data_IF_904223591487
#
_entry.id   IF_904223591487
#
_cell.length_a   1.000
_cell.length_b   1.000
_cell.length_c   1.000
_cell.angle_alpha   90.00
_cell.angle_beta   90.00
_cell.angle_gamma   90.00
#
_symmetry.space_group_name_H-M   'P 1'
#
loop_
_entity.id
_entity.type
_entity.pdbx_description
1 polymer ?
#
# COMPACT_ATOMS: atom_id res chain seq x y z
N UNK A 1 68.76 -6.01 -22.20
CA UNK A 1 67.12 -6.95 -22.48
C UNK A 1 66.56 -7.34 -21.51
N UNK A 2 66.87 -7.60 -20.15
CA UNK A 2 65.99 -6.92 -18.96
C UNK A 2 65.25 -5.72 -18.83
N UNK A 3 65.78 -4.40 -19.19
CA UNK A 3 64.89 -3.49 -19.17
C UNK A 3 63.18 -3.59 -19.97
N UNK A 4 63.46 -4.22 -21.12
CA UNK A 4 62.27 -4.24 -21.73
C UNK A 4 60.92 -4.99 -21.43
N UNK A 5 61.26 -6.34 -20.48
CA UNK A 5 60.66 -7.03 -19.74
C UNK A 5 59.93 -6.52 -18.23
N UNK A 6 60.76 -5.83 -17.56
CA UNK A 6 60.37 -5.00 -16.43
C UNK A 6 59.12 -3.55 -17.14
N UNK A 7 59.57 -2.92 -18.21
CA UNK A 7 58.48 -2.04 -19.05
C UNK A 7 57.49 -2.92 -19.33
N UNK A 8 57.66 -4.23 -19.86
CA UNK A 8 56.63 -4.93 -20.57
C UNK A 8 55.49 -5.28 -19.47
N UNK A 9 56.02 -5.77 -18.08
CA UNK A 9 55.81 -5.98 -17.25
C UNK A 9 54.74 -5.25 -16.27
N UNK A 10 55.00 -3.45 -16.30
CA UNK A 10 54.58 -2.33 -15.90
C UNK A 10 53.39 -2.32 -16.49
N UNK A 11 53.35 -2.65 -17.74
CA UNK A 11 52.56 -1.93 -18.75
C UNK A 11 51.05 -3.30 -18.46
N UNK A 12 52.02 -4.33 -18.14
CA UNK A 12 50.53 -5.44 -18.17
C UNK A 12 50.06 -4.64 -16.90
N UNK A 13 50.44 -4.68 -15.81
CA UNK A 13 50.40 -4.45 -14.51
C UNK A 13 48.78 -3.64 -14.87
N UNK A 14 49.36 -2.20 -15.14
CA UNK A 14 49.06 -0.98 -15.25
C UNK A 14 47.38 -1.28 -16.32
N UNK A 15 47.54 -2.21 -17.37
CA UNK A 15 46.26 -2.38 -18.37
C UNK A 15 45.21 -3.38 -17.23
N UNK A 16 45.43 -4.09 -16.68
CA UNK A 16 45.11 -5.27 -15.79
C UNK A 16 44.28 -4.11 -14.63
N UNK A 17 44.77 -3.08 -13.84
CA UNK A 17 44.09 -2.26 -13.02
C UNK A 17 43.30 -1.39 -13.71
N UNK A 18 43.64 -0.64 -14.93
CA UNK A 18 42.32 0.00 -15.36
C UNK A 18 41.48 -1.13 -16.30
N UNK A 19 41.35 -2.15 -16.69
CA UNK A 19 40.53 -3.21 -16.83
C UNK A 19 39.52 -3.17 -15.63
N UNK A 20 40.10 -3.19 -14.35
CA UNK A 20 39.10 -3.59 -12.94
C UNK A 20 38.54 -2.33 -12.58
N UNK A 21 39.62 -1.14 -12.78
CA UNK A 21 38.34 -0.24 -12.98
C UNK A 21 37.48 -0.05 -13.62
N UNK A 22 37.43 0.08 -14.95
CA UNK A 22 36.46 0.31 -15.72
C UNK A 22 35.80 -0.86 -15.47
N UNK A 23 35.38 -2.29 -14.73
CA UNK A 23 34.40 -3.15 -15.03
C UNK A 23 33.70 -2.56 -13.46
N UNK A 24 34.46 -2.06 -12.55
CA UNK A 24 34.29 -1.09 -11.55
C UNK A 24 33.16 -0.20 -11.77
N UNK A 25 33.67 0.72 -12.45
CA UNK A 25 32.64 2.25 -13.10
C UNK A 25 32.18 2.27 -13.69
N UNK A 26 31.84 1.29 -14.93
CA UNK A 26 31.05 0.41 -16.00
C UNK A 26 29.36 0.46 -15.32
N UNK A 27 29.95 -0.50 -14.34
CA UNK A 27 27.42 -0.89 -13.98
C UNK A 27 27.30 0.11 -13.18
N UNK A 28 28.34 0.73 -12.60
CA UNK A 28 27.84 2.11 -11.54
C UNK A 28 27.30 3.00 -12.70
N UNK A 29 28.16 3.31 -13.46
CA UNK A 29 27.73 4.68 -14.83
C UNK A 29 26.09 3.85 -15.68
N UNK A 30 26.35 3.12 -16.14
CA UNK A 30 25.14 2.44 -16.30
C UNK A 30 24.03 2.42 -15.97
N UNK A 31 24.14 2.12 -14.43
CA UNK A 31 22.99 2.10 -13.33
C UNK A 31 22.39 3.49 -13.23
N UNK A 32 23.43 4.55 -12.90
CA UNK A 32 23.23 5.88 -13.57
C UNK A 32 22.29 6.17 -14.48
N UNK A 33 23.07 6.31 -15.60
CA UNK A 33 22.27 6.32 -16.99
C UNK A 33 20.97 5.42 -17.10
N UNK A 34 20.83 4.45 -17.12
CA UNK A 34 19.27 3.88 -17.04
C UNK A 34 18.67 4.18 -15.94
N UNK A 35 18.68 4.55 -14.76
CA UNK A 35 18.20 5.51 -13.79
C UNK A 35 18.02 7.09 -14.34
N UNK A 36 18.56 7.82 -15.29
CA UNK A 36 18.59 8.87 -16.03
C UNK A 36 16.99 8.94 -17.23
N UNK A 37 17.37 7.85 -17.99
CA UNK A 37 16.66 7.60 -18.94
C UNK A 37 14.99 7.09 -19.22
N UNK A 38 14.60 6.29 -17.77
CA UNK A 38 13.78 5.94 -17.24
C UNK A 38 13.30 7.30 -16.34
N UNK A 39 13.43 7.98 -16.31
CA UNK A 39 13.03 9.49 -15.52
C UNK A 39 12.81 10.27 -16.68
N UNK A 40 13.23 10.66 -18.13
CA UNK A 40 13.59 11.03 -19.26
C UNK A 40 11.90 10.82 -20.13
N UNK A 41 11.59 9.46 -19.82
CA UNK A 41 11.30 8.77 -21.02
C UNK A 41 9.42 9.03 -20.46
N UNK A 42 9.64 8.90 -18.76
CA UNK A 42 8.50 9.22 -17.69
C UNK A 42 7.80 10.46 -18.04
N UNK A 43 8.62 11.52 -18.59
CA UNK A 43 8.65 13.11 -18.69
C UNK A 43 8.14 13.55 -20.18
N UNK A 44 8.66 12.77 -21.04
CA UNK A 44 8.28 12.78 -22.62
C UNK A 44 6.76 12.37 -22.25
N UNK A 45 6.29 11.05 -21.65
CA UNK A 45 5.16 10.30 -21.70
C UNK A 45 4.24 11.06 -21.48
N UNK A 46 4.54 12.14 -20.65
CA UNK A 46 3.59 13.42 -19.70
C UNK A 46 3.54 14.31 -20.82
N UNK A 47 4.87 14.83 -21.62
CA UNK A 47 4.70 16.04 -23.07
C UNK A 47 3.89 15.64 -24.02
N UNK A 48 4.03 14.31 -24.85
CA UNK A 48 3.24 13.85 -25.56
C UNK A 48 1.56 14.01 -25.39
N UNK A 49 1.13 13.91 -24.36
CA UNK A 49 -0.22 14.01 -23.90
C UNK A 49 -0.87 15.85 -23.46
N UNK A 50 0.34 16.96 -23.41
CA UNK A 50 -0.13 17.96 -23.08
C UNK A 50 -0.34 18.79 -23.92
N UNK A 51 0.71 18.67 -24.91
CA UNK A 51 0.41 19.15 -26.51
C UNK A 51 -0.67 18.73 -27.37
N UNK A 52 -1.78 18.29 -27.27
CA UNK A 52 -2.75 18.02 -27.95
C UNK A 52 -3.99 18.63 -27.70
N UNK A 53 -4.01 20.10 -27.14
CA UNK A 53 -5.54 20.24 -26.87
C UNK A 53 -5.15 22.03 -27.36
N UNK A 54 -5.48 22.57 -28.57
CA UNK A 54 -5.31 23.56 -29.35
C UNK A 54 -6.61 23.79 -30.37
N UNK A 55 -7.56 24.51 -30.24
CA UNK A 55 -8.56 24.11 -30.38
C UNK A 55 -9.49 24.51 -31.61
N UNK A 56 -8.93 23.61 -33.14
CA UNK A 56 -10.18 24.25 -33.85
C UNK A 56 -11.16 22.80 -34.63
N UNK A 57 -11.68 22.82 -35.01
CA UNK A 57 -12.76 21.39 -35.52
C UNK A 57 -12.74 20.96 -36.90
N UNK A 58 -12.69 19.45 -37.11
CA UNK A 58 -13.30 18.40 -38.18
C UNK A 58 -12.36 17.77 -38.56
N UNK A 59 -11.99 16.32 -38.52
CA UNK A 59 -13.36 15.48 -39.04
C UNK A 59 -12.99 13.88 -38.44
N UNK A 60 -13.66 13.68 -38.09
CA UNK A 60 -14.23 12.52 -37.36
C UNK A 60 -13.53 11.36 -38.34
N UNK A 61 -12.38 10.73 -37.99
CA UNK A 61 -12.23 8.93 -38.78
C UNK A 61 -12.74 8.20 -37.24
N UNK A 62 -13.68 7.19 -38.02
CA UNK A 62 -14.27 6.66 -37.27
C UNK A 62 -13.79 5.22 -36.96
N UNK A 63 -13.21 5.35 -35.40
CA UNK A 63 -13.04 4.12 -34.74
C UNK A 63 -13.70 3.15 -34.17
N UNK A 64 -13.61 1.91 -34.61
CA UNK A 64 -14.51 1.06 -33.97
C UNK A 64 -15.26 1.05 -32.90
N UNK A 65 -16.82 1.01 -33.11
CA UNK A 65 -17.50 1.67 -31.40
C UNK A 65 -17.69 0.21 -30.35
N UNK A 66 -16.89 0.18 -29.98
CA UNK A 66 -16.28 -1.02 -28.71
C UNK A 66 -17.40 -0.92 -27.63
N UNK A 67 -18.08 -0.10 -27.42
CA UNK A 67 -18.82 0.21 -26.20
C UNK A 67 -20.42 0.62 -26.71
N UNK A 68 -21.23 0.14 -26.20
CA UNK A 68 -22.60 0.48 -26.58
C UNK A 68 -23.38 1.65 -26.30
N UNK A 69 -23.48 2.68 -27.11
CA UNK A 69 -23.73 4.18 -27.05
C UNK A 69 -24.83 4.45 -26.18
N UNK A 70 -24.50 4.70 -24.63
CA UNK A 70 -26.02 5.11 -23.72
C UNK A 70 -26.65 6.04 -24.96
N UNK A 71 -28.04 5.47 -24.68
CA UNK A 71 -28.64 7.11 -25.14
C UNK A 71 -29.17 7.90 -23.34
N UNK A 72 -28.17 7.98 -22.95
CA UNK A 72 -29.21 8.94 -22.06
C UNK A 72 -29.08 10.25 -22.49
N UNK A 73 -30.89 10.50 -22.13
CA UNK A 73 -31.37 11.54 -22.60
C UNK A 73 -30.68 12.79 -21.27
N UNK A 74 -30.33 13.67 -21.15
CA UNK A 74 -30.04 14.60 -20.09
C UNK A 74 -31.02 15.64 -19.52
N UNK A 75 -31.95 15.65 -20.37
CA UNK A 75 -33.28 16.66 -19.94
C UNK A 75 -34.58 15.78 -19.63
N UNK A 76 -34.48 15.22 -18.58
CA UNK A 76 -35.85 15.28 -18.26
C UNK A 76 -36.96 16.84 -18.04
N UNK A 77 -37.43 16.96 -18.53
CA UNK A 77 -38.03 18.44 -18.22
C UNK A 77 -38.44 18.15 -16.94
N UNK A 78 -38.08 19.80 -16.76
CA UNK A 78 -38.89 20.00 -15.22
C UNK A 78 -40.17 19.72 -14.67
N UNK A 79 -40.96 18.80 -13.82
CA UNK A 79 -42.08 19.38 -13.29
C UNK A 79 -42.31 20.43 -13.10
N UNK A 80 -43.75 20.63 -14.01
CA UNK A 80 -44.28 22.27 -13.62
C UNK A 80 -44.86 22.26 -12.26
N UNK A 81 -44.69 22.90 -11.17
CA UNK A 81 -45.57 23.12 -10.19
C UNK A 81 -47.11 22.76 -10.35
N UNK A 82 -47.40 22.04 -9.58
CA UNK A 82 -49.02 22.29 -9.52
C UNK A 82 -49.83 23.21 -9.78
N UNK A 83 -49.97 23.71 -10.43
CA UNK A 83 -51.52 24.97 -10.24
C UNK A 83 -52.07 24.44 -11.67
N UNK A 84 -52.58 24.14 -12.27
CA UNK A 84 -54.15 24.04 -12.84
C UNK A 84 -54.96 22.44 -12.68
N UNK A 85 -55.60 22.14 -12.50
CA UNK A 85 -56.50 21.22 -12.40
C UNK A 85 -57.07 21.22 -13.99
N UNK A 86 -56.68 20.51 -14.34
CA UNK A 86 -56.64 19.68 -16.01
C UNK A 86 -57.00 18.57 -16.05
N UNK A 87 -58.63 17.77 -15.55
CA UNK A 87 -58.90 16.22 -15.23
C UNK A 87 -59.08 15.55 -16.53
N UNK A 88 -57.91 14.81 -16.92
CA UNK A 88 -57.23 13.96 -17.33
C UNK A 88 -57.11 12.49 -16.85
N UNK A 89 -58.03 11.58 -17.43
CA UNK A 89 -58.23 10.44 -16.99
C UNK A 89 -56.84 9.18 -16.87
N UNK A 90 -56.61 9.19 -15.43
CA UNK A 90 -55.53 7.94 -15.43
C UNK A 90 -56.38 6.88 -15.47
N UNK A 91 -55.55 5.95 -16.98
CA UNK A 91 -55.26 4.29 -17.44
C UNK A 91 -54.55 4.12 -16.34
N UNK A 92 -55.52 3.18 -15.29
CA UNK A 92 -54.48 2.48 -14.67
C UNK A 92 -53.65 1.69 -14.92
N UNK A 93 -52.25 1.69 -14.65
CA UNK A 93 -50.90 0.89 -15.13
C UNK A 93 -51.52 -0.38 -14.17
N UNK A 94 -51.26 -1.64 -14.63
CA UNK A 94 -51.07 -2.56 -13.68
C UNK A 94 -50.30 -2.43 -12.82
N UNK A 95 -50.27 -2.95 -11.82
CA UNK A 95 -49.01 -3.12 -10.48
C UNK A 95 -48.29 -4.37 -10.79
N UNK A 96 -46.72 -4.08 -11.09
CA UNK A 96 -45.57 -4.82 -11.35
C UNK A 96 -44.92 -5.23 -10.14
N UNK A 97 -45.35 -5.44 -9.17
CA UNK A 97 -45.10 -5.58 -7.63
C UNK A 97 -45.75 -7.33 -7.56
N UNK A 98 -44.76 -8.46 -7.11
CA UNK A 98 -45.79 -9.60 -6.64
C UNK A 98 -46.08 -9.43 -5.33
N UNK A 99 -47.59 -9.63 -5.22
CA UNK A 99 -48.19 -9.29 -4.09
C UNK A 99 -47.70 -9.62 -2.46
N UNK A 100 -47.25 -8.89 -1.50
CA UNK A 100 -46.84 -9.65 -0.57
C UNK A 100 -48.20 -9.91 0.41
N UNK A 101 -47.57 -11.12 1.09
CA UNK A 101 -48.28 -12.33 1.50
C UNK A 101 -48.40 -11.89 2.63
N UNK A 102 -49.52 -11.37 2.96
CA UNK A 102 -49.74 -10.89 4.76
C UNK A 102 -49.98 -12.03 5.28
N UNK A 103 -48.69 -12.19 6.18
CA UNK A 103 -48.93 -13.40 7.24
C UNK A 103 -48.83 -12.30 8.82
N UNK A 104 -49.83 -12.01 9.26
CA UNK A 104 -50.14 -11.70 10.40
C UNK A 104 -49.71 -12.52 11.52
N UNK A 105 -48.96 -11.72 12.61
CA UNK A 105 -48.81 -12.22 14.03
C UNK A 105 -49.55 -12.93 14.34
N UNK A 106 -49.32 -14.01 15.11
CA UNK A 106 -49.59 -14.96 16.18
C UNK A 106 -49.87 -16.51 16.05
N UNK A 107 -48.78 -17.37 16.07
CA UNK A 107 -48.98 -18.28 16.60
C UNK A 107 -47.18 -19.34 17.12
N UNK A 108 -47.58 -19.23 18.37
CA UNK A 108 -46.72 -20.45 18.78
C UNK A 108 -45.81 -21.08 18.20
N UNK A 109 -44.06 -20.62 18.80
CA UNK A 109 -43.12 -21.79 18.47
C UNK A 109 -43.90 -23.44 18.53
N UNK A 110 -43.77 -24.25 18.24
CA UNK A 110 -43.49 -25.47 18.42
C UNK A 110 -42.08 -26.47 17.57
N UNK A 111 -41.33 -26.62 18.24
CA UNK A 111 -40.53 -27.39 17.38
C UNK A 111 -40.50 -29.21 17.56
N UNK A 112 -40.67 -29.58 16.15
CA UNK A 112 -41.24 -30.79 16.25
C UNK A 112 -40.55 -31.31 14.79
N UNK A 113 -39.39 -32.04 14.35
CA UNK A 113 -39.21 -33.30 14.09
C UNK A 113 -39.80 -34.33 12.49
N UNK A 114 -38.69 -34.52 12.09
CA UNK A 114 -39.39 -35.19 10.52
C UNK A 114 -39.48 -34.69 9.28
N UNK A 115 -38.23 -35.44 8.07
CA UNK A 115 -38.53 -36.94 8.15
C UNK A 115 -37.28 -36.23 6.41
N UNK A 116 -35.41 -37.03 6.78
CA UNK A 116 -35.83 -38.27 6.03
C UNK A 116 -35.16 -37.82 4.30
N UNK A 117 -34.11 -37.08 4.27
CA UNK A 117 -33.35 -37.32 3.11
C UNK A 117 -32.14 -38.08 3.06
N UNK A 118 -32.29 -39.25 3.16
CA UNK A 118 -30.58 -39.92 3.11
C UNK A 118 -29.69 -39.51 2.23
N UNK A 119 -28.35 -38.96 3.03
CA UNK A 119 -26.93 -38.75 2.00
C UNK A 119 -26.24 -39.86 2.62
N UNK A 120 -26.02 -40.50 1.43
CA UNK A 120 -25.07 -41.54 1.48
C UNK A 120 -23.45 -41.03 2.15
N UNK A 121 -23.73 -41.33 3.25
CA UNK A 121 -22.14 -40.77 3.56
C UNK A 121 -20.24 -41.69 2.62
N UNK A 122 -20.49 -41.53 1.36
CA UNK A 122 -18.93 -41.78 1.02
C UNK A 122 -18.14 -41.19 2.17
N UNK A 123 -17.54 -41.87 2.80
CA UNK A 123 -16.57 -41.42 4.41
C UNK A 123 -15.13 -41.60 3.23
N UNK A 124 -14.41 -41.12 2.31
CA UNK A 124 -12.86 -40.95 1.47
C UNK A 124 -12.28 -40.12 3.03
N UNK A 125 -11.47 -40.94 3.50
CA UNK A 125 -10.90 -40.78 4.44
C UNK A 125 -9.29 -40.01 4.22
N UNK A 126 -9.66 -38.56 3.94
CA UNK A 126 -8.81 -37.52 3.86
C UNK A 126 -7.84 -37.85 4.60
N UNK A 127 -6.28 -38.64 4.00
CA UNK A 127 -5.39 -38.36 5.05
C UNK A 127 -4.84 -37.25 5.78
N UNK A 128 -5.12 -36.80 6.91
CA UNK A 128 -4.52 -35.46 7.63
C UNK A 128 -3.01 -35.08 7.02
N UNK A 129 -3.15 -34.23 5.97
CA UNK A 129 -1.70 -33.34 5.97
C UNK A 129 -1.18 -32.85 6.59
N UNK A 130 -0.42 -33.01 7.35
CA UNK A 130 0.49 -32.20 8.31
C UNK A 130 1.37 -31.17 7.47
N UNK A 131 0.32 -29.76 7.72
CA UNK A 131 0.76 -28.78 7.21
C UNK A 131 1.87 -28.23 8.14
N UNK A 132 2.84 -28.85 9.38
CA UNK A 132 3.57 -28.15 9.88
C UNK A 132 4.87 -28.35 9.16
N UNK A 133 4.84 -29.35 8.05
CA UNK A 133 6.38 -29.69 7.51
C UNK A 133 6.80 -29.05 6.08
N UNK A 134 5.75 -27.88 5.84
CA UNK A 134 5.91 -27.09 4.65
C UNK A 134 5.83 -25.78 4.89
N UNK A 135 5.96 -25.47 5.88
CA UNK A 135 6.76 -23.65 6.16
C UNK A 135 8.29 -23.67 7.02
N UNK A 136 8.61 -24.70 6.94
CA UNK A 136 10.19 -24.29 7.22
C UNK A 136 11.37 -23.92 6.04
N UNK A 137 10.41 -24.22 5.32
CA UNK A 137 11.63 -24.28 3.61
C UNK A 137 11.28 -22.82 2.50
N UNK A 138 10.66 -21.63 3.15
CA UNK A 138 10.68 -20.28 2.57
C UNK A 138 10.85 -19.21 3.48
N UNK A 139 11.58 -19.84 4.56
CA UNK A 139 12.47 -18.70 5.60
C UNK A 139 13.92 -18.10 4.90
N UNK A 140 14.11 -17.33 4.30
CA UNK A 140 15.18 -16.50 3.75
C UNK A 140 15.53 -15.65 2.60
N UNK A 141 13.96 -15.60 2.09
CA UNK A 141 13.77 -14.40 0.89
C UNK A 141 13.36 -13.12 2.13
N UNK A 142 14.40 -11.95 1.98
CA UNK A 142 13.96 -10.49 1.86
C UNK A 142 12.87 -10.14 0.78
N UNK A 143 11.61 -10.85 1.08
CA UNK A 143 10.64 -10.05 0.10
C UNK A 143 9.95 -9.39 1.49
N UNK A 144 9.64 -7.99 0.99
CA UNK A 144 8.67 -7.78 1.67
C UNK A 144 7.55 -7.85 1.72
N UNK A 145 6.36 -8.44 3.25
CA UNK A 145 5.38 -8.72 2.93
C UNK A 145 4.82 -7.56 2.21
N UNK A 146 4.53 -7.42 1.31
CA UNK A 146 3.87 -6.67 -0.31
C UNK A 146 2.37 -7.59 0.50
N UNK A 147 1.88 -7.86 1.55
CA UNK A 147 0.46 -7.94 1.96
C UNK A 147 -0.18 -6.12 1.80
N UNK A 148 -0.68 -5.88 1.20
CA UNK A 148 -1.20 -4.86 1.09
C UNK A 148 -1.76 -4.52 2.20
N UNK A 149 -0.60 -3.50 3.25
CA UNK A 149 -1.53 -3.28 4.33
C UNK A 149 -2.43 -1.90 4.13
N UNK A 150 -3.60 -2.52 4.04
CA UNK A 150 -4.40 -1.89 4.08
C UNK A 150 -4.95 -0.35 4.78
N UNK A 151 -4.35 0.67 3.91
CA UNK A 151 -4.54 1.85 5.14
C UNK A 151 -6.26 2.53 5.46
N UNK A 152 -6.11 2.12 6.78
CA UNK A 152 -7.80 3.24 7.24
C UNK A 152 -7.88 4.29 6.37
N UNK A 153 -9.29 4.35 5.44
CA UNK A 153 -9.28 5.65 5.35
C UNK A 153 -9.69 6.67 6.37
N UNK A 154 -9.58 6.47 7.52
CA UNK A 154 -10.13 7.28 8.46
C UNK A 154 -8.22 8.15 8.58
N UNK A 155 -7.50 7.29 8.70
CA UNK A 155 -6.07 7.74 9.15
C UNK A 155 -5.51 8.61 8.03
N UNK A 156 -5.81 7.92 6.82
CA UNK A 156 -5.54 9.24 5.62
C UNK A 156 -6.23 10.26 5.59
N UNK A 157 -7.16 10.45 6.05
CA UNK A 157 -8.45 11.64 6.36
C UNK A 157 -7.40 12.77 7.26
N UNK A 158 -7.67 11.84 8.54
CA UNK A 158 -6.13 12.43 9.76
C UNK A 158 -5.25 13.13 9.09
N UNK A 159 -4.51 11.86 8.68
CA UNK A 159 -3.34 12.38 7.87
C UNK A 159 -2.85 13.75 6.82
N UNK A 160 -4.25 13.94 5.70
CA UNK A 160 -4.52 14.81 5.06
C UNK A 160 -4.58 16.00 6.24
N UNK A 161 -5.39 16.60 7.07
CA UNK A 161 -5.91 17.19 7.66
C UNK A 161 -4.66 17.89 8.47
N UNK A 162 -3.79 16.82 9.15
CA UNK A 162 -2.26 17.22 10.20
C UNK A 162 -1.51 17.70 9.00
N UNK A 163 -1.11 17.72 7.60
CA UNK A 163 -0.58 17.90 6.91
C UNK A 163 -0.67 19.36 6.35
N UNK A 164 -2.26 19.65 6.17
CA UNK A 164 -2.85 20.81 5.34
C UNK A 164 -3.02 22.18 6.89
N UNK A 165 -3.39 21.40 8.35
CA UNK A 165 -3.53 22.57 9.23
C UNK A 165 -2.48 21.80 10.22
N UNK A 166 -1.22 22.38 10.70
CA UNK A 166 -0.13 22.23 11.58
C UNK A 166 -0.32 22.83 12.57
N UNK A 167 -1.11 23.90 13.18
CA UNK A 167 -1.77 24.52 14.36
C UNK A 167 -2.84 23.76 14.72
N UNK A 168 -3.40 22.81 14.35
CA UNK A 168 -4.84 22.76 15.19
C UNK A 168 -4.74 20.78 15.34
N UNK A 169 -3.74 20.22 14.70
CA UNK A 169 -3.25 19.16 14.78
C UNK A 169 -2.46 18.61 16.45
N UNK A 170 -3.38 17.52 16.60
CA UNK A 170 -2.89 16.78 18.11
C UNK A 170 -1.87 16.22 18.08
N UNK A 171 -1.00 16.05 18.36
CA UNK A 171 0.41 15.30 19.19
C UNK A 171 0.03 13.71 18.40
N UNK A 172 -1.12 13.16 18.60
CA UNK A 172 -1.43 11.69 18.51
C UNK A 172 -2.17 11.91 16.79
N UNK A 173 -2.19 12.79 16.34
CA UNK A 173 -2.61 12.86 14.74
C UNK A 173 -1.26 13.03 14.06
N UNK A 174 -0.14 13.81 14.43
CA UNK A 174 0.90 14.02 14.03
C UNK A 174 1.58 12.74 14.46
N UNK A 175 1.62 12.09 15.19
CA UNK A 175 2.28 10.48 15.24
C UNK A 175 1.29 9.74 14.26
N UNK A 176 0.30 9.42 13.89
CA UNK A 176 -0.34 9.03 13.07
C UNK A 176 -0.52 9.19 11.81
N UNK A 177 -0.06 10.84 11.42
CA UNK A 177 0.01 10.77 10.20
C UNK A 177 1.61 10.65 9.67
N UNK A 178 2.62 10.78 10.59
CA UNK A 178 4.17 10.22 10.44
C UNK A 178 3.86 9.13 10.11
N UNK A 179 3.43 8.02 10.98
CA UNK A 179 3.22 6.79 10.19
C UNK A 179 2.87 6.40 9.02
N UNK A 180 1.62 7.19 8.90
CA UNK A 180 1.09 6.74 7.38
C UNK A 180 1.70 7.30 6.25
N UNK A 181 2.64 8.36 6.30
CA UNK A 181 3.37 8.82 5.74
C UNK A 181 4.73 8.23 5.44
N UNK A 182 5.47 7.62 6.44
CA UNK A 182 6.44 6.75 6.30
C UNK A 182 6.42 5.15 6.01
N UNK A 183 5.32 4.80 6.01
CA UNK A 183 4.40 3.34 5.64
C UNK A 183 4.59 3.90 4.17
N UNK A 184 4.20 4.95 3.74
CA UNK A 184 3.80 5.30 2.06
C UNK A 184 4.65 5.84 1.52
N UNK A 185 5.74 6.45 1.96
CA UNK A 185 6.74 7.06 1.30
C UNK A 185 6.76 6.97 -0.36
N UNK A 186 7.17 5.81 -0.68
CA UNK A 186 7.21 5.40 -1.95
C UNK A 186 5.93 5.25 -2.78
N UNK A 187 4.86 5.41 -2.46
CA UNK A 187 3.50 5.80 -2.78
C UNK A 187 3.44 6.78 -3.72
N UNK A 188 2.09 6.83 -4.78
CA UNK A 188 1.97 8.07 -5.50
C UNK A 188 0.83 9.07 -4.76
N UNK A 189 0.26 8.62 -3.38
CA UNK A 189 -0.51 9.65 -2.56
C UNK A 189 0.75 10.63 -2.05
N UNK A 190 1.84 10.19 -1.44
CA UNK A 190 2.94 10.96 -0.49
C UNK A 190 3.49 11.89 -1.98
N UNK A 191 3.81 11.04 -2.76
CA UNK A 191 4.84 12.39 -3.90
C UNK A 191 3.38 13.21 -4.34
N UNK A 192 2.39 13.32 -4.98
CA UNK A 192 1.00 14.13 -5.03
C UNK A 192 1.01 15.10 -4.44
N UNK A 193 1.07 14.90 -2.98
CA UNK A 193 1.05 15.81 -2.06
C UNK A 193 2.37 16.80 -1.51
N UNK A 194 3.46 15.71 -1.84
CA UNK A 194 4.57 16.84 -1.61
C UNK A 194 5.00 17.65 -2.88
N UNK A 195 4.14 16.99 -4.07
CA UNK A 195 4.39 18.40 -5.28
C UNK A 195 3.23 19.06 -5.23
N UNK A 196 2.08 19.28 -4.82
CA UNK A 196 1.07 20.17 -4.37
C UNK A 196 1.62 21.30 -4.68
N UNK A 197 1.86 21.56 -3.08
CA UNK A 197 2.53 22.66 -2.34
C UNK A 197 3.59 22.53 -1.62
N UNK A 198 4.69 23.39 -1.62
CA UNK A 198 6.21 23.26 -1.15
C UNK A 198 5.99 22.98 0.58
N UNK A 199 5.28 24.07 0.90
CA UNK A 199 5.15 23.49 2.55
C UNK A 199 4.45 22.31 2.96
N UNK A 200 3.78 21.81 2.30
CA UNK A 200 3.24 20.10 2.53
C UNK A 200 4.53 19.30 2.34
N UNK A 201 5.05 19.52 1.35
CA UNK A 201 6.34 18.81 0.80
C UNK A 201 7.44 18.98 2.55
N UNK A 202 7.88 20.14 3.16
CA UNK A 202 8.78 20.42 4.52
C UNK A 202 7.81 19.75 5.55
N UNK A 203 6.38 19.92 5.70
CA UNK A 203 5.73 19.54 6.65
C UNK A 203 5.57 17.85 6.54
N UNK A 204 5.67 16.92 5.58
CA UNK A 204 5.64 16.06 4.97
C UNK A 204 6.80 15.12 5.72
N UNK A 205 8.03 15.51 5.66
CA UNK A 205 9.44 15.21 5.89
C UNK A 205 9.28 15.19 6.79
N UNK A 206 8.68 16.91 7.89
CA UNK A 206 9.30 16.66 9.05
C UNK A 206 8.44 15.74 9.94
N UNK A 207 7.13 15.03 9.72
CA UNK A 207 5.97 14.23 10.16
C UNK A 207 6.76 12.70 10.07
N UNK A 208 7.81 12.51 9.23
CA UNK A 208 8.30 11.03 9.04
C UNK A 208 9.61 11.12 9.64
N UNK A 209 9.95 12.14 10.03
CA UNK A 209 11.41 12.57 10.57
C UNK A 209 11.30 12.27 12.49
N UNK A 210 10.06 12.79 12.54
CA UNK A 210 9.69 12.55 13.77
C UNK A 210 9.48 11.33 13.93
N UNK A 211 8.37 10.36 13.40
CA UNK A 211 8.27 8.96 13.56
C UNK A 211 9.11 8.46 13.70
N UNK A 212 10.38 8.65 12.48
CA UNK A 212 11.47 7.63 12.45
C UNK A 212 12.36 7.81 14.03
N UNK A 213 12.89 9.33 14.79
CA UNK A 213 12.62 9.37 16.02
C UNK A 213 12.36 8.95 16.84
N UNK A 214 10.88 9.08 16.74
CA UNK A 214 10.41 8.37 17.76
C UNK A 214 10.60 6.64 17.93
N UNK A 215 10.41 6.13 16.83
CA UNK A 215 10.79 4.48 16.46
C UNK A 215 12.45 4.05 17.03
N UNK A 216 13.50 5.07 16.85
CA UNK A 216 15.27 4.99 17.24
C UNK A 216 14.91 4.75 18.96
N UNK A 217 14.50 6.18 19.84
CA UNK A 217 14.19 6.72 21.27
C UNK A 217 13.59 5.46 21.72
N UNK A 218 12.76 4.51 21.24
CA UNK A 218 11.63 2.98 21.77
C UNK A 218 12.87 2.50 21.54
N UNK A 219 13.70 1.83 20.46
CA UNK A 219 13.83 1.02 20.82
C UNK A 219 15.58 0.95 21.73
N UNK A 220 16.04 2.59 21.36
CA UNK A 220 16.71 2.42 22.60
C UNK A 220 16.71 2.60 24.19
N UNK A 221 15.34 2.66 24.52
CA UNK A 221 14.64 2.27 25.70
C UNK A 221 14.40 0.77 26.34
N UNK A 222 13.94 0.27 25.03
CA UNK A 222 13.91 -1.52 25.27
C UNK A 222 15.33 -1.88 25.35
N UNK A 223 16.89 -1.75 24.78
CA UNK A 223 18.10 -2.21 24.61
C UNK A 223 18.84 -1.44 26.24
N UNK A 224 18.41 -0.24 26.84
CA UNK A 224 18.67 -0.17 28.22
C UNK A 224 18.09 -0.75 29.15
N UNK A 225 16.59 -0.55 28.78
CA UNK A 225 16.08 -1.75 29.83
C UNK A 225 16.63 -3.29 29.95
N UNK A 226 16.64 -3.85 28.74
CA UNK A 226 17.00 -5.51 28.65
C UNK A 226 18.84 -5.53 29.56
N UNK A 227 19.66 -4.13 29.59
CA UNK A 227 20.70 -4.39 29.72
C UNK A 227 20.70 -4.49 31.32
N UNK A 228 19.98 -3.51 32.03
CA UNK A 228 19.61 -3.21 33.49
C UNK A 228 19.40 -4.37 34.02
N UNK A 229 18.07 -5.31 33.46
CA UNK A 229 17.62 -6.47 34.07
C UNK A 229 18.83 -7.79 33.83
N UNK A 230 19.82 -7.84 32.49
CA UNK A 230 21.02 -8.22 32.73
C UNK A 230 21.82 -8.41 34.00
N UNK A 231 22.08 -7.03 34.55
CA UNK A 231 23.23 -6.59 34.90
C UNK A 231 22.52 -6.90 36.85
N UNK A 232 21.02 -6.81 37.36
CA UNK A 232 20.61 -7.00 38.06
C UNK A 232 20.42 -8.46 38.10
N UNK A 233 20.21 -9.70 37.12
CA UNK A 233 20.36 -10.99 37.39
C UNK A 233 21.97 -11.30 37.27
N UNK A 234 22.95 -10.58 37.15
CA UNK A 234 23.81 -11.08 37.21
C UNK A 234 24.86 -10.44 38.94
N UNK A 235 24.04 -9.76 39.59
CA UNK A 235 24.23 -9.28 40.64
C UNK A 235 23.68 -10.33 41.93
N UNK A 236 22.45 -10.81 41.63
CA UNK A 236 21.58 -11.87 42.77
C UNK A 236 22.13 -12.72 43.03
N UNK A 237 22.46 -13.99 41.46
CA UNK A 237 22.62 -14.58 41.52
C UNK A 237 24.43 -15.13 42.04
N UNK A 238 24.90 -14.67 41.96
CA UNK A 238 26.61 -14.55 42.47
C UNK A 238 26.75 -13.70 43.69
N UNK A 239 25.43 -13.00 44.83
CA UNK A 239 25.90 -12.18 45.76
C UNK A 239 25.96 -13.59 47.03
N UNK A 240 25.50 -14.65 46.64
CA UNK A 240 25.70 -15.61 47.65
C UNK A 240 26.21 -16.68 47.19
N UNK A 241 27.19 -16.89 46.36
CA UNK A 241 28.36 -17.85 45.79
C UNK A 241 29.70 -17.59 46.50
N UNK A 242 29.86 -17.78 47.63
CA UNK A 242 31.14 -18.15 48.72
C UNK A 242 32.01 -19.37 47.87
N UNK A 243 33.46 -18.86 47.13
CA UNK A 243 34.25 -20.15 46.96
C UNK A 243 34.46 -20.79 48.06
N UNK A 244 34.32 -20.33 49.29
CA UNK A 244 35.12 -21.08 50.50
C UNK A 244 34.65 -21.85 50.81
N UNK A 245 32.91 -22.27 50.24
CA UNK A 245 32.13 -23.24 50.75
C UNK A 245 32.72 -24.49 50.18
N UNK A 246 32.90 -24.62 49.06
CA UNK A 246 33.85 -25.57 48.50
C UNK A 246 34.82 -26.33 49.07
N UNK A 247 35.10 -26.66 50.07
CA UNK A 247 36.43 -26.79 50.45
C UNK A 247 35.96 -28.03 51.57
#
# INVERSE_FOLDING_TARGET
>A
MMDTYNILLVLLVYTAILLLVIFYIYPFLKKLFSRKISISIRISKEETEVKGKVVQPQKQEELPSVLGKSKFVLSQPLPNAATDLETENPKKKEDTFAPETKKSADETVNLETGEGVEVEEDNEEVPDVDLNDEYEGLGAGNMPDEAASGIDYNNLGTTAKTVSNPTDSSEADEDVAGKVLSENKYTELVKSMQNDRPDYAKRITELMDRHEQKLAEAQNQKMSTSRKKQKLYESEDFANFNVDDIS
#
